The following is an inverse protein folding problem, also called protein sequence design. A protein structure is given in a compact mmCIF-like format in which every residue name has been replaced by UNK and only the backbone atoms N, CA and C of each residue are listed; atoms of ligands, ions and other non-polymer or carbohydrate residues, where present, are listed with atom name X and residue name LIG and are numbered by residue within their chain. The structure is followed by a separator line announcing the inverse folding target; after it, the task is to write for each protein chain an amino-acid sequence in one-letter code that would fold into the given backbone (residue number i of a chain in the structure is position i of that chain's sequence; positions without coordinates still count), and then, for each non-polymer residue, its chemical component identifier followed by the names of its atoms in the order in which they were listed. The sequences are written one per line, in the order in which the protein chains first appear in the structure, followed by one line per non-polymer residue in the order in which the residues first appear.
data_IF_010573141583
#
_entry.id   IF_010573141583
#
_cell.length_a   1.000
_cell.length_b   1.000
_cell.length_c   1.000
_cell.angle_alpha   90.00
_cell.angle_beta   90.00
_cell.angle_gamma   90.00
#
_symmetry.space_group_name_H-M   'P 1'
#
loop_
_entity.id
_entity.type
_entity.pdbx_description
1 polymer ?
#
# COMPACT_ATOMS: atom_id res chain seq x y z
N UNK A 1 24.07 -8.65 -6.64
CA UNK A 1 23.67 -7.26 -6.32
C UNK A 1 24.54 -7.18 -5.05
N UNK A 2 25.58 -6.10 -5.02
CA UNK A 2 26.43 -5.00 -3.83
C UNK A 2 26.17 -3.95 -3.93
N UNK A 3 26.72 -3.41 -2.69
CA UNK A 3 26.26 -1.69 -2.16
C UNK A 3 28.02 -1.51 -2.58
N UNK A 4 28.16 -0.56 -3.82
CA UNK A 4 29.35 -0.50 -4.64
C UNK A 4 30.06 1.08 -3.35
N UNK A 5 29.28 2.46 -2.80
CA UNK A 5 29.73 3.11 -2.58
C UNK A 5 28.37 3.94 -1.57
N UNK A 6 28.56 4.69 -0.44
CA UNK A 6 27.82 4.92 0.41
C UNK A 6 28.64 6.31 0.57
N UNK A 7 27.38 7.94 0.54
CA UNK A 7 27.93 9.08 0.74
C UNK A 7 26.61 9.66 1.84
N UNK A 8 27.62 10.21 3.00
CA UNK A 8 26.94 10.67 3.91
C UNK A 8 27.30 11.84 4.37
N UNK A 9 26.39 12.67 4.61
CA UNK A 9 26.72 13.90 5.19
C UNK A 9 25.37 14.60 6.34
N UNK A 10 25.86 15.35 7.46
CA UNK A 10 24.96 15.45 8.26
C UNK A 10 23.95 14.55 9.35
N UNK A 11 24.53 13.13 8.98
CA UNK A 11 24.33 12.37 9.63
C UNK A 11 24.98 11.80 10.99
N UNK A 12 24.40 11.77 11.98
CA UNK A 12 24.86 11.35 13.45
C UNK A 12 26.40 12.23 13.49
N UNK A 13 27.21 10.92 13.52
CA UNK A 13 28.33 11.66 13.63
C UNK A 13 29.56 11.94 12.35
N UNK A 14 28.53 11.90 10.99
CA UNK A 14 29.57 12.52 9.86
C UNK A 14 28.67 13.83 9.63
N UNK A 15 29.64 15.03 10.31
CA UNK A 15 28.90 16.67 9.92
C UNK A 15 29.19 16.69 8.54
N UNK A 16 30.89 16.52 7.78
CA UNK A 16 30.97 16.56 6.34
C UNK A 16 30.32 15.49 5.92
N UNK A 17 30.66 15.97 4.59
CA UNK A 17 29.94 15.00 3.37
C UNK A 17 31.77 13.76 3.10
N UNK A 18 30.99 12.62 3.84
CA UNK A 18 32.02 11.12 3.39
C UNK A 18 31.71 10.32 2.49
N UNK A 19 32.31 9.64 1.74
CA UNK A 19 32.26 8.78 0.81
C UNK A 19 33.08 7.22 1.01
N UNK A 20 32.19 6.50 1.38
CA UNK A 20 32.76 4.97 1.77
C UNK A 20 32.86 4.47 0.43
N UNK A 21 33.51 3.77 -0.26
CA UNK A 21 33.88 2.59 -1.32
C UNK A 21 34.03 1.23 -1.03
N UNK A 22 32.93 0.45 -1.46
CA UNK A 22 33.05 -0.83 -0.95
C UNK A 22 32.88 -2.05 -2.35
N UNK A 23 34.12 -2.51 -1.93
CA UNK A 23 34.26 -4.42 -2.78
C UNK A 23 33.74 -5.16 -2.84
N UNK A 24 33.52 -5.98 -3.88
CA UNK A 24 33.16 -7.17 -3.84
C UNK A 24 33.87 -8.36 -3.38
N UNK A 25 32.76 -9.23 -1.92
CA UNK A 25 33.70 -9.85 -0.97
C UNK A 25 33.23 -9.26 0.54
N UNK A 26 34.34 -9.75 1.03
CA UNK A 26 33.93 -9.20 2.50
C UNK A 26 34.89 -8.26 3.12
N UNK A 27 33.98 -6.80 2.99
CA UNK A 27 34.84 -5.55 3.60
C UNK A 27 34.55 -5.44 4.99
N UNK A 28 35.81 -4.68 5.84
CA UNK A 28 35.88 -4.99 6.95
C UNK A 28 35.93 -3.53 7.48
N UNK A 29 35.10 -3.03 8.45
CA UNK A 29 34.70 -1.79 8.93
C UNK A 29 35.74 -1.51 10.54
N UNK A 30 36.79 -0.70 10.88
CA UNK A 30 37.56 -0.64 11.54
C UNK A 30 37.96 0.78 12.43
N UNK A 31 38.26 1.12 13.82
CA UNK A 31 38.53 2.08 14.15
C UNK A 31 38.36 2.19 15.60
N UNK A 32 38.28 3.29 16.42
CA UNK A 32 38.15 3.57 17.72
C UNK A 32 36.76 3.44 18.38
N UNK A 33 36.10 3.48 19.80
CA UNK A 33 34.90 3.50 19.83
C UNK A 33 34.84 4.90 20.04
N UNK A 34 33.35 5.12 19.82
CA UNK A 34 32.66 6.19 19.21
C UNK A 34 33.26 6.78 17.97
N UNK A 35 34.42 6.64 16.98
CA UNK A 35 34.48 6.80 15.62
C UNK A 35 33.34 6.58 14.53
N UNK A 36 32.17 6.71 15.40
CA UNK A 36 30.62 6.58 14.39
C UNK A 36 30.55 5.00 13.30
N UNK A 37 31.72 4.31 13.46
CA UNK A 37 31.45 2.77 12.78
C UNK A 37 30.00 2.12 12.96
N UNK A 38 29.07 2.01 13.95
CA UNK A 38 27.60 1.69 14.16
C UNK A 38 27.03 2.61 13.33
N UNK A 39 27.19 4.25 12.86
CA UNK A 39 26.39 5.15 12.29
C UNK A 39 26.49 4.59 10.70
N UNK A 40 27.38 4.15 10.25
CA UNK A 40 27.59 3.53 8.89
C UNK A 40 26.52 2.50 8.82
N UNK A 41 25.82 1.63 9.63
CA UNK A 41 25.16 0.04 9.67
C UNK A 41 23.95 1.20 9.91
N UNK A 42 23.62 2.31 10.60
CA UNK A 42 22.60 3.10 10.78
C UNK A 42 22.17 3.54 9.27
N UNK A 43 23.13 4.12 8.69
CA UNK A 43 22.61 4.77 7.64
C UNK A 43 22.61 3.77 6.32
N UNK A 44 22.70 2.33 6.17
CA UNK A 44 22.21 1.86 5.47
C UNK A 44 21.00 1.37 5.87
N UNK A 45 20.94 0.94 7.03
CA UNK A 45 19.21 0.61 7.60
C UNK A 45 18.16 1.51 7.62
N UNK A 46 18.73 3.51 7.54
CA UNK A 46 17.92 4.10 7.40
C UNK A 46 17.59 4.67 5.61
N UNK A 47 18.44 3.88 4.60
CA UNK A 47 17.93 3.58 3.47
C UNK A 47 16.91 2.90 3.27
N UNK A 48 17.21 1.24 3.94
CA UNK A 48 16.92 -0.23 3.53
C UNK A 48 15.12 0.52 4.37
N UNK A 49 14.94 1.08 5.20
CA UNK A 49 13.61 0.83 6.22
C UNK A 49 12.86 2.35 5.30
N UNK A 50 11.17 1.85 5.75
CA UNK A 50 10.48 2.73 5.45
C UNK A 50 10.59 4.15 6.37
N UNK A 51 10.61 3.74 7.50
CA UNK A 51 10.75 4.70 8.89
C UNK A 51 11.68 6.06 8.77
N UNK A 52 10.68 6.97 8.64
CA UNK A 52 11.44 8.48 8.44
C UNK A 52 11.23 9.49 9.48
N UNK A 53 10.08 8.54 11.12
CA UNK A 53 9.62 9.37 11.95
C UNK A 53 10.73 9.46 13.08
N UNK A 54 11.48 9.21 12.83
CA UNK A 54 12.51 9.35 14.01
C UNK A 54 13.86 10.79 13.73
N UNK A 55 13.11 11.96 13.01
CA UNK A 55 13.81 12.71 12.74
C UNK A 55 14.79 13.93 13.25
N UNK A 56 15.05 13.59 14.37
CA UNK A 56 16.33 14.62 15.41
C UNK A 56 17.36 13.36 15.59
N UNK A 57 16.95 11.97 15.79
CA UNK A 57 17.50 11.01 16.42
C UNK A 57 19.07 10.95 14.93
N UNK A 58 18.62 11.08 13.55
CA UNK A 58 19.41 11.19 12.85
C UNK A 58 20.64 12.27 12.28
N UNK A 59 20.18 13.39 12.99
CA UNK A 59 20.70 14.58 12.50
C UNK A 59 22.15 14.49 13.35
N UNK A 60 23.02 15.21 12.89
CA UNK A 60 24.10 15.43 13.83
C UNK A 60 23.67 16.37 14.61
N UNK A 61 23.87 15.90 16.40
CA UNK A 61 24.51 16.51 17.21
C UNK A 61 25.95 16.77 17.91
N UNK A 62 26.16 17.82 17.23
CA UNK A 62 27.59 18.30 17.70
C UNK A 62 27.65 19.52 18.31
N UNK A 63 28.77 19.80 18.48
CA UNK A 63 29.41 21.33 19.31
C UNK A 63 29.42 22.56 17.90
N UNK A 64 28.64 22.89 17.61
CA UNK A 64 28.17 24.26 16.56
C UNK A 64 27.22 24.54 15.95
N UNK A 65 26.66 24.72 14.65
CA UNK A 65 25.56 25.34 14.38
C UNK A 65 24.41 23.42 13.80
N UNK A 66 23.51 23.78 14.55
CA UNK A 66 23.00 22.54 14.11
C UNK A 66 22.41 22.22 12.67
N UNK A 67 22.61 21.22 12.05
CA UNK A 67 22.94 20.92 10.87
C UNK A 67 21.14 20.44 10.83
N UNK A 68 20.33 21.16 9.78
CA UNK A 68 19.12 20.69 9.71
C UNK A 68 18.57 20.10 9.11
N UNK A 69 19.94 20.12 7.96
CA UNK A 69 19.91 19.23 6.87
C UNK A 69 20.77 17.78 6.56
N UNK A 70 20.16 16.62 6.63
CA UNK A 70 21.57 15.33 6.61
C UNK A 70 20.72 14.38 4.93
N UNK A 71 21.71 14.16 4.63
CA UNK A 71 21.16 13.04 3.18
C UNK A 71 22.75 11.83 3.73
N UNK A 72 21.83 10.86 3.15
CA UNK A 72 22.61 8.84 2.77
C UNK A 72 22.14 8.30 1.43
N UNK A 73 23.45 8.74 0.88
CA UNK A 73 22.87 7.94 -0.78
C UNK A 73 23.76 6.84 -0.64
N UNK A 74 23.19 5.98 -0.88
CA UNK A 74 23.83 4.67 -1.61
C UNK A 74 23.74 3.91 -2.87
N UNK A 75 25.07 3.50 -3.41
CA UNK A 75 25.00 3.06 -4.98
C UNK A 75 25.09 1.90 -4.51
N UNK A 76 24.41 1.19 -5.38
CA UNK A 76 24.05 0.02 -5.65
C UNK A 76 24.45 -0.88 -7.11
N UNK A 77 25.49 -1.52 -7.11
CA UNK A 77 25.72 -2.40 -8.51
C UNK A 77 24.48 -3.53 -8.59
N UNK A 78 23.16 -3.28 -9.79
CA UNK A 78 22.62 -3.69 -10.54
C UNK A 78 23.25 -4.74 -11.55
N UNK A 79 24.29 -5.49 -11.42
CA UNK A 79 24.55 -6.02 -12.94
C UNK A 79 23.94 -7.05 -13.37
N UNK A 80 23.05 -7.74 -11.86
CA UNK A 80 22.72 -8.84 -12.16
C UNK A 80 20.96 -8.56 -11.81
N UNK A 81 20.99 -7.54 -12.37
CA UNK A 81 19.08 -6.85 -12.80
C UNK A 81 18.14 -7.11 -11.74
N UNK A 82 18.84 -7.22 -10.27
CA UNK A 82 17.52 -7.26 -9.14
C UNK A 82 16.48 -6.44 -9.01
N UNK A 83 16.69 -5.09 -9.81
CA UNK A 83 16.26 -3.54 -9.67
C UNK A 83 16.03 -3.97 -11.02
N UNK A 84 14.73 -4.98 -11.90
CA UNK A 84 14.47 -5.33 -13.20
C UNK A 84 13.75 -3.81 -13.99
N UNK A 85 13.09 -2.86 -12.91
CA UNK A 85 12.64 -1.88 -13.15
C UNK A 85 13.79 -0.71 -14.38
N UNK A 86 14.80 -0.38 -14.05
CA UNK A 86 15.82 -0.25 -14.42
C UNK A 86 16.90 -0.65 -15.57
N UNK A 87 17.29 0.03 -16.62
CA UNK A 87 18.00 -0.61 -17.45
C UNK A 87 19.59 -0.15 -17.37
N UNK A 88 20.12 0.76 -15.99
CA UNK A 88 21.19 1.00 -15.51
C UNK A 88 21.38 0.43 -14.74
N UNK A 89 23.05 -0.36 -14.87
CA UNK A 89 23.82 -1.13 -13.80
C UNK A 89 24.15 -0.48 -13.08
N UNK A 90 23.91 1.02 -12.77
CA UNK A 90 24.25 1.13 -11.42
C UNK A 90 22.87 2.29 -10.78
N UNK A 91 22.46 2.04 -9.93
CA UNK A 91 21.43 2.52 -9.36
C UNK A 91 21.55 3.13 -7.55
N UNK A 92 21.28 4.84 -7.88
CA UNK A 92 21.59 5.66 -7.19
C UNK A 92 19.80 5.65 -6.16
N UNK A 93 20.29 5.63 -4.44
CA UNK A 93 19.12 5.78 -3.72
C UNK A 93 19.68 6.71 -3.14
N UNK A 94 18.59 7.79 -3.08
CA UNK A 94 19.51 9.09 -2.00
C UNK A 94 17.99 9.16 -0.93
N UNK A 95 18.66 9.37 0.18
CA UNK A 95 17.26 10.00 0.92
C UNK A 95 17.30 11.02 1.83
N UNK A 96 17.19 12.38 1.61
CA UNK A 96 17.30 13.73 2.27
C UNK A 96 16.42 13.84 3.06
N UNK A 97 16.21 14.60 4.11
CA UNK A 97 15.93 14.90 5.21
C UNK A 97 16.22 16.37 5.61
N UNK A 98 15.64 16.87 5.06
CA UNK A 98 15.72 18.37 5.53
C UNK A 98 14.48 19.03 5.99
N UNK A 99 14.25 20.03 6.71
CA UNK A 99 13.26 21.01 7.38
C UNK A 99 12.29 20.03 8.08
N UNK A 100 12.70 19.23 8.76
CA UNK A 100 11.45 17.91 8.73
C UNK A 100 10.55 17.25 8.05
N UNK A 101 11.51 17.33 6.64
CA UNK A 101 11.00 16.46 5.32
C UNK A 101 11.70 15.41 5.07
N UNK A 102 11.42 14.23 4.45
CA UNK A 102 12.04 12.76 4.56
C UNK A 102 11.86 12.82 3.02
N UNK A 103 12.72 13.13 1.82
CA UNK A 103 12.72 13.33 0.36
C UNK A 103 13.58 11.77 -0.24
N UNK A 104 12.51 11.03 -0.68
CA UNK A 104 13.50 10.06 -1.41
C UNK A 104 13.44 10.20 -2.72
N UNK A 105 14.87 9.98 -3.27
CA UNK A 105 15.37 9.39 -4.72
C UNK A 105 15.95 8.56 -4.99
N UNK A 106 15.31 8.50 -6.13
CA UNK A 106 15.93 6.85 -6.74
C UNK A 106 16.41 7.45 -8.23
N UNK A 107 17.56 7.10 -9.04
CA UNK A 107 18.17 7.93 -9.73
C UNK A 107 18.02 9.40 -10.06
N UNK A 108 17.83 10.29 -9.21
CA UNK A 108 18.06 11.82 -9.34
C UNK A 108 16.69 12.06 -9.17
N UNK A 109 15.82 10.78 -9.55
CA UNK A 109 14.18 11.12 -9.34
C UNK A 109 13.56 10.79 -8.56
N UNK A 110 12.34 12.03 -7.93
CA UNK A 110 12.09 12.29 -6.75
C UNK A 110 10.62 11.04 -6.68
N UNK A 111 10.68 10.05 -5.44
CA UNK A 111 9.38 9.31 -5.79
C UNK A 111 8.22 9.19 -4.25
N UNK A 112 7.31 8.38 -4.25
CA UNK A 112 6.72 8.93 -3.55
C UNK A 112 7.01 7.49 -2.08
N UNK A 113 6.67 7.75 -0.89
CA UNK A 113 6.50 6.93 -0.04
C UNK A 113 6.81 4.87 -0.60
N UNK A 114 5.34 5.10 -0.99
CA UNK A 114 4.41 3.77 -1.60
C UNK A 114 5.04 3.06 -2.47
N UNK A 115 5.84 4.03 -3.56
CA UNK A 115 6.42 3.75 -4.64
C UNK A 115 7.81 3.40 -4.42
N UNK A 116 8.31 3.70 -3.53
CA UNK A 116 10.02 3.20 -2.57
C UNK A 116 9.32 1.84 -1.92
N UNK A 117 8.65 2.10 -1.00
CA UNK A 117 8.09 0.34 -0.91
C UNK A 117 7.91 -1.01 -1.71
N UNK A 118 7.17 -0.35 -2.56
CA UNK A 118 7.18 -1.27 -3.79
C UNK A 118 8.22 -1.92 -4.91
N UNK A 119 9.24 -0.64 -4.83
CA UNK A 119 10.52 -1.12 -5.48
C UNK A 119 11.32 -1.87 -4.31
N UNK A 120 11.32 -1.92 -3.28
CA UNK A 120 12.19 -2.39 -2.69
C UNK A 120 11.40 -4.14 -1.91
N UNK A 121 10.84 -4.06 -2.09
CA UNK A 121 9.89 -5.22 -2.54
C UNK A 121 10.04 -6.07 -3.02
N UNK A 122 10.18 -5.20 -4.43
CA UNK A 122 9.91 -6.07 -5.97
C UNK A 122 11.46 -6.79 -5.87
N UNK A 123 12.68 -6.26 -5.21
CA UNK A 123 13.91 -6.63 -4.88
C UNK A 123 14.05 -8.22 -4.17
N UNK A 124 13.23 -7.82 -3.29
CA UNK A 124 13.89 -9.20 -2.58
C UNK A 124 14.12 -8.54 -0.96
N UNK A 125 14.01 -6.84 -0.78
CA UNK A 125 14.89 -6.26 0.63
C UNK A 125 13.42 -5.70 1.40
N UNK A 126 12.96 -6.71 2.16
CA UNK A 126 12.14 -6.88 3.16
C UNK A 126 12.28 -5.50 3.94
N UNK A 127 11.94 -4.44 3.95
CA UNK A 127 11.64 -2.97 4.69
C UNK A 127 11.19 -2.89 5.81
N UNK A 128 10.35 -3.90 6.28
CA UNK A 128 9.65 -3.90 7.59
C UNK A 128 10.30 -4.72 9.02
N UNK A 129 11.70 -5.02 7.62
CA UNK A 129 12.20 -6.08 8.92
C UNK A 129 14.12 -7.10 8.19
N UNK A 130 14.89 -5.83 8.33
CA UNK A 130 16.32 -6.13 8.15
C UNK A 130 16.86 -6.77 8.37
N UNK A 131 16.31 -8.34 8.04
CA UNK A 131 17.01 -9.48 8.72
C UNK A 131 18.51 -10.00 8.19
N UNK A 132 19.08 -8.88 7.48
CA UNK A 132 20.55 -8.37 7.16
C UNK A 132 21.31 -7.92 8.18
N UNK A 133 20.70 -6.80 8.74
CA UNK A 133 21.21 -6.30 9.84
C UNK A 133 21.00 -6.45 11.18
N UNK A 134 22.07 -6.85 11.57
CA UNK A 134 22.56 -7.38 13.14
C UNK A 134 22.63 -6.15 14.21
N UNK A 135 22.26 -5.43 14.91
CA UNK A 135 22.45 -4.20 15.55
C UNK A 135 23.36 -4.71 16.91
N UNK A 136 24.24 -4.33 17.63
CA UNK A 136 25.32 -4.32 18.80
C UNK A 136 24.17 -4.98 19.84
N UNK A 137 23.93 -5.61 20.93
CA UNK A 137 23.39 -6.74 21.15
C UNK A 137 21.60 -7.25 21.05
N UNK A 138 21.36 -7.07 19.83
CA UNK A 138 20.23 -8.28 18.76
C UNK A 138 20.60 -9.59 18.81
N UNK A 139 22.31 -9.96 19.01
CA UNK A 139 22.29 -11.73 18.76
C UNK A 139 21.74 -12.23 20.47
N UNK A 140 22.06 -11.27 21.08
CA UNK A 140 21.56 -11.52 22.56
C UNK A 140 20.11 -11.79 22.68
N UNK A 141 19.88 -11.33 22.52
CA UNK A 141 17.72 -10.98 21.82
C UNK A 141 17.58 -12.40 21.45
N UNK A 142 18.05 -12.65 20.40
CA UNK A 142 17.70 -14.01 19.24
C UNK A 142 18.32 -15.07 19.92
N UNK A 143 19.33 -15.40 20.79
CA UNK A 143 19.23 -16.14 21.52
C UNK A 143 18.52 -16.57 23.05
N UNK A 144 17.65 -15.67 23.17
CA UNK A 144 16.57 -15.42 24.28
C UNK A 144 15.20 -15.57 23.51
N UNK A 145 14.87 -15.44 22.18
CA UNK A 145 13.69 -15.48 21.99
C UNK A 145 12.61 -16.77 21.72
N UNK A 146 11.76 -16.62 22.27
CA UNK A 146 10.99 -17.97 22.45
C UNK A 146 10.70 -18.51 20.90
N UNK A 147 10.11 -19.86 21.06
CA UNK A 147 9.82 -20.57 20.22
C UNK A 147 8.90 -20.22 19.17
N UNK A 148 7.70 -19.48 19.47
CA UNK A 148 6.64 -18.45 18.85
C UNK A 148 7.64 -17.35 18.36
N UNK A 149 8.12 -16.62 18.66
CA UNK A 149 9.24 -15.69 17.92
C UNK A 149 9.87 -15.84 16.70
N UNK A 150 10.69 -16.99 17.17
CA UNK A 150 11.54 -17.80 15.90
C UNK A 150 10.85 -18.07 14.72
N UNK A 151 9.20 -18.74 15.55
CA UNK A 151 8.54 -19.35 14.14
C UNK A 151 8.06 -18.02 13.18
N UNK A 152 7.89 -16.66 13.97
CA UNK A 152 7.45 -15.27 13.65
C UNK A 152 8.58 -15.12 12.41
N UNK A 153 9.73 -14.80 12.92
CA UNK A 153 10.72 -14.38 12.52
C UNK A 153 11.21 -15.60 10.83
N UNK A 154 10.83 -16.92 11.61
CA UNK A 154 11.16 -17.24 10.27
C UNK A 154 10.20 -17.08 8.76
N UNK A 155 8.74 -17.38 9.58
CA UNK A 155 7.76 -16.87 8.59
C UNK A 155 7.99 -16.04 7.45
N UNK A 156 8.50 -14.55 8.31
CA UNK A 156 8.73 -13.12 8.12
C UNK A 156 10.01 -13.34 6.96
N UNK A 157 11.09 -13.95 6.81
CA UNK A 157 12.39 -13.95 5.86
C UNK A 157 12.04 -15.43 5.10
N UNK A 158 10.96 -16.02 5.00
CA UNK A 158 10.09 -16.71 3.63
C UNK A 158 9.33 -15.51 3.02
N UNK A 159 9.06 -14.68 3.32
CA UNK A 159 7.69 -13.43 2.70
C UNK A 159 6.06 -14.18 3.31
N UNK A 160 6.05 -15.21 3.85
CA UNK A 160 4.81 -15.65 4.03
C UNK A 160 4.08 -14.62 5.05
N UNK A 161 4.92 -13.61 6.11
CA UNK A 161 3.79 -12.78 6.68
C UNK A 161 2.98 -11.71 5.19
N UNK A 162 4.10 -11.39 4.24
CA UNK A 162 3.43 -10.65 3.49
C UNK A 162 1.59 -11.07 2.26
N UNK A 163 2.13 -12.63 2.04
CA UNK A 163 0.99 -13.24 1.79
C UNK A 163 -0.13 -13.12 3.03
N UNK A 164 0.49 -13.87 3.83
CA UNK A 164 -0.64 -13.98 4.86
C UNK A 164 -1.63 -11.95 5.43
N UNK A 165 -0.74 -11.17 5.18
CA UNK A 165 -1.38 -10.24 5.16
C UNK A 165 -2.39 -9.92 3.85
N UNK A 166 -2.09 -9.86 2.88
CA UNK A 166 -2.83 -9.61 1.69
C UNK A 166 -3.89 -10.77 1.31
N UNK A 167 -3.76 -12.05 2.01
CA UNK A 167 -4.52 -13.22 2.10
C UNK A 167 -5.96 -12.54 3.24
N UNK A 168 -5.84 -11.83 4.16
CA UNK A 168 -6.51 -11.23 5.58
C UNK A 168 -7.19 -10.12 4.73
N UNK A 169 -6.23 -8.88 3.87
CA UNK A 169 -7.05 -7.99 3.30
C UNK A 169 -8.32 -8.52 2.26
N UNK A 170 -7.87 -9.87 1.17
CA UNK A 170 -8.28 -10.17 -0.02
C UNK A 170 -10.23 -11.17 0.95
N UNK A 171 -9.68 -11.33 1.84
CA UNK A 171 -10.73 -11.94 2.94
C UNK A 171 -11.86 -10.76 3.58
N UNK A 172 -11.46 -9.82 4.07
CA UNK A 172 -11.95 -8.66 4.25
C UNK A 172 -13.12 -8.07 3.20
N UNK A 173 -11.93 -7.69 2.02
CA UNK A 173 -12.82 -7.12 0.88
C UNK A 173 -14.22 -8.55 0.14
N UNK A 174 -13.87 -9.25 0.30
CA UNK A 174 -15.08 -10.33 0.33
C UNK A 174 -15.91 -10.43 1.14
N UNK A 175 -15.64 -9.93 2.41
CA UNK A 175 -17.04 -9.64 3.37
C UNK A 175 -17.82 -8.99 2.99
N UNK A 176 -17.06 -7.40 2.47
CA UNK A 176 -18.04 -6.09 1.93
C UNK A 176 -18.36 -6.67 0.72
N UNK A 177 -18.00 -7.34 -0.02
CA UNK A 177 -18.27 -7.62 -1.31
C UNK A 177 -19.97 -8.84 -0.72
N UNK A 178 -19.97 -9.05 -0.43
CA UNK A 178 -20.94 -10.22 -0.06
C UNK A 178 -22.07 -9.58 0.90
N UNK A 179 -21.71 -8.73 1.62
CA UNK A 179 -22.68 -7.43 2.54
C UNK A 179 -23.31 -6.88 0.92
N UNK A 180 -22.63 -5.97 0.58
CA UNK A 180 -23.23 -5.25 -1.03
C UNK A 180 -24.17 -5.99 -1.58
N UNK A 181 -23.86 -7.53 -1.88
CA UNK A 181 -24.31 -8.42 -2.74
C UNK A 181 -26.03 -8.79 -2.35
N UNK A 182 -26.10 -8.98 -1.09
CA UNK A 182 -26.70 -9.27 -0.15
C UNK A 182 -28.06 -7.76 0.36
N UNK A 183 -27.20 -6.46 0.05
CA UNK A 183 -28.48 -5.50 -0.17
C UNK A 183 -29.04 -5.39 -1.51
N UNK A 184 -28.15 -5.78 -2.78
CA UNK A 184 -28.44 -5.48 -4.17
C UNK A 184 -29.62 -6.61 -4.28
N UNK A 185 -29.05 -8.29 -3.58
CA UNK A 185 -30.86 -8.52 -3.41
C UNK A 185 -32.28 -8.03 -3.35
N UNK A 186 -31.55 -7.67 -2.05
CA UNK A 186 -33.28 -7.19 -1.54
C UNK A 186 -33.51 -5.77 -2.19
N UNK A 187 -32.97 -5.23 -2.67
CA UNK A 187 -33.60 -4.07 -3.59
C UNK A 187 -33.79 -4.38 -4.73
N UNK A 188 -33.55 -5.93 -4.82
CA UNK A 188 -34.09 -6.47 -6.35
C UNK A 188 -35.38 -6.99 -6.20
N UNK A 189 -35.20 -7.47 -4.82
CA UNK A 189 -36.80 -8.12 -4.88
C UNK A 189 -38.06 -7.33 -4.37
N UNK A 190 -37.51 -6.15 -3.46
CA UNK A 190 -38.19 -4.90 -3.58
C UNK A 190 -38.82 -4.23 -4.46
N UNK A 191 -38.04 -4.35 -5.92
CA UNK A 191 -38.22 -3.43 -6.94
C UNK A 191 -39.26 -4.80 -8.15
N UNK A 192 -39.12 -5.90 -7.76
CA UNK A 192 -39.70 -6.94 -8.82
C UNK A 192 -41.21 -6.97 -7.92
N UNK A 193 -41.35 -6.75 -6.83
CA UNK A 193 -42.44 -6.24 -6.29
C UNK A 193 -43.08 -6.03 -6.22
N UNK A 194 -42.73 -4.12 -6.72
CA UNK A 194 -43.38 -3.12 -7.00
C UNK A 194 -43.68 -3.83 -8.67
N UNK A 195 -43.02 -3.89 -9.49
CA UNK A 195 -43.29 -4.33 -10.99
C UNK A 195 -45.17 -5.09 -11.35
N UNK A 196 -45.10 -6.19 -9.92
CA UNK A 196 -45.82 -7.22 -9.73
C UNK A 196 -47.17 -6.19 -9.83
N UNK A 197 -46.88 -5.31 -8.88
CA UNK A 197 -47.98 -4.56 -8.20
C UNK A 197 -48.25 -3.36 -9.40
N UNK A 198 -47.70 -3.20 -10.21
CA UNK A 198 -47.99 -2.24 -11.07
C UNK A 198 -48.34 -2.73 -12.73
N UNK A 199 -48.57 -4.20 -12.34
CA UNK A 199 -48.60 -4.79 -13.58
C UNK A 199 -50.24 -5.46 -13.16
N UNK A 200 -50.06 -6.01 -12.16
CA UNK A 200 -51.93 -6.03 -11.77
C UNK A 200 -52.74 -4.59 -11.76
N UNK A 201 -52.06 -3.55 -11.44
CA UNK A 201 -52.74 -1.55 -11.36
C UNK A 201 -53.09 -1.90 -12.97
N UNK A 202 -52.08 -1.68 -14.23
CA UNK A 202 -52.59 -1.84 -15.75
C UNK A 202 -53.28 -2.81 -16.21
N UNK A 203 -53.62 -3.90 -15.63
CA UNK A 203 -54.75 -5.10 -15.89
C UNK A 203 -56.11 -4.94 -15.19
N UNK A 204 -56.48 -4.08 -14.42
CA UNK A 204 -57.07 -3.33 -13.31
C UNK A 204 -57.79 -2.37 -14.70
N UNK A 205 -56.63 -1.20 -14.60
CA UNK A 205 -56.92 -0.21 -15.88
C UNK A 205 -57.36 -0.42 -17.08
N UNK A 206 -56.77 -1.67 -17.66
CA UNK A 206 -57.55 -2.68 -18.93
C UNK A 206 -59.01 -2.92 -18.95
N UNK A 207 -59.06 -3.69 -17.66
CA UNK A 207 -60.79 -4.14 -17.82
C UNK A 207 -61.29 -2.96 -17.57
N UNK A 208 -61.38 -1.60 -16.53
CA UNK A 208 -61.89 -0.45 -16.65
C UNK A 208 -62.10 0.34 -17.91
N UNK A 209 -61.18 0.32 -18.46
CA UNK A 209 -61.22 0.87 -19.81
C UNK A 209 -61.98 -0.46 -20.62
N UNK A 210 -62.35 -1.32 -21.24
CA UNK A 210 -63.10 -2.28 -21.46
C UNK A 210 -64.55 -2.41 -20.81
N UNK A 211 -64.43 -1.78 -20.28
CA UNK A 211 -65.90 -1.96 -19.50
C UNK A 211 -66.34 -0.77 -19.77
N UNK A 212 -65.76 0.15 -19.60
CA UNK A 212 -66.02 2.03 -20.07
C UNK A 212 -66.51 1.86 -21.52
N UNK A 213 -65.78 0.89 -22.39
CA UNK A 213 -65.96 0.62 -23.66
C UNK A 213 -67.53 0.04 -24.19
N UNK A 214 -67.40 -0.94 -23.38
CA UNK A 214 -68.91 -2.19 -23.84
C UNK A 214 -70.12 -1.03 -23.38
N UNK A 215 -69.58 -0.77 -21.79
CA UNK A 215 -71.18 0.52 -21.69
C UNK A 215 -71.59 1.66 -22.58
N UNK A 216 -70.21 2.31 -23.08
CA UNK A 216 -70.96 3.27 -24.37
C UNK A 216 -70.73 2.91 -25.85
N UNK A 217 -71.11 1.87 -25.74
CA UNK A 217 -71.85 0.74 -26.78
C UNK A 217 -72.93 0.46 -26.31
N UNK A 218 -73.24 -0.11 -25.33
CA UNK A 218 -74.78 -0.51 -25.02
C UNK A 218 -75.10 0.61 -24.86
N UNK A 219 -74.89 1.86 -24.19
CA UNK A 219 -75.83 3.04 -24.23
C UNK A 219 -76.58 3.93 -25.56
N UNK A 220 -76.19 3.85 -26.91
CA UNK A 220 -77.06 3.56 -28.12
C UNK A 220 -78.08 2.81 -28.52
N UNK A 221 -77.80 1.51 -27.96
CA UNK A 221 -78.81 0.11 -28.27
C UNK A 221 -79.60 0.28 -27.55
N UNK A 222 -79.74 0.62 -26.42
CA UNK A 222 -80.71 1.31 -24.85
C UNK A 222 -81.46 2.08 -25.10
N UNK A 223 -81.11 3.27 -25.50
CA UNK A 223 -81.90 4.45 -26.37
C UNK A 223 -82.64 3.82 -27.70
N UNK A 224 -82.03 3.16 -28.49
CA UNK A 224 -83.12 2.71 -30.06
C UNK A 224 -84.49 1.40 -29.46
N UNK A 225 -84.30 0.86 -28.81
CA UNK A 225 -85.13 0.15 -27.74
C UNK A 225 -86.16 0.68 -27.16
N UNK A 226 -86.08 1.82 -26.45
CA UNK A 226 -87.13 2.45 -25.83
C UNK A 226 -88.05 3.37 -26.83
N UNK A 227 -87.31 3.82 -28.29
CA UNK A 227 -87.95 4.58 -29.21
C UNK A 227 -88.77 3.31 -29.89
N UNK A 228 -88.41 2.69 -30.36
CA UNK A 228 -88.85 1.17 -30.67
C UNK A 228 -90.82 0.90 -30.07
N UNK A 229 -90.74 0.51 -28.35
CA UNK A 229 -91.96 0.33 -27.44
C UNK A 229 -92.48 1.61 -27.30
N UNK A 230 -92.41 2.81 -27.76
CA UNK A 230 -93.27 4.03 -27.63
C UNK A 230 -94.00 4.66 -28.87
N UNK A 231 -94.01 3.72 -30.18
CA UNK A 231 -94.88 3.78 -31.50
C UNK A 231 -96.11 2.38 -31.42
#
# INVERSE_FOLDING_TARGET
MYIKQIRLKGFRTYKNETTIDFTRGINCIVGFNGSGKSNILLAIEFILSDVCEYKQIYLHEGIGNAVRNCYVEIIFDNSEKYFSMFKESEIKIKKVLENMKCEIFVNDKNISKNQYVELLESCGLCINNLYNIIKQGQIIKLSNMKDEEILNYLKSILGAKIFEEKKKDALSMLKECDSKKVTIEKEFNDMNSKLESLQEEFENFLEYKNRKEKSFRLFPMNKLKIYENTM
#
